data_IF_903226658342
#
_entry.id   IF_903226658342
#
_cell.length_a   1.000
_cell.length_b   1.000
_cell.length_c   1.000
_cell.angle_alpha   90.00
_cell.angle_beta   90.00
_cell.angle_gamma   90.00
#
_symmetry.space_group_name_H-M   'P 1'
#
loop_
_entity.id
_entity.type
_entity.pdbx_description
1 polymer ?
#
# COMPACT_ATOMS: atom_id res chain seq x y z
N UNK A 1 -18.43 -11.81 14.12
CA UNK A 1 -16.66 -11.24 13.81
C UNK A 1 -16.55 -10.22 15.44
N UNK A 2 -15.40 -10.03 16.00
CA UNK A 2 -15.05 -9.13 16.86
C UNK A 2 -14.73 -8.05 16.72
N UNK A 3 -15.51 -6.74 17.18
CA UNK A 3 -14.41 -5.22 17.24
C UNK A 3 -13.55 -4.57 17.67
N UNK A 4 -12.51 -4.64 17.62
CA UNK A 4 -11.60 -3.27 18.33
C UNK A 4 -11.17 -2.59 17.83
N UNK A 5 -10.72 -0.89 18.76
CA UNK A 5 -9.72 -0.26 17.84
C UNK A 5 -8.92 0.13 18.85
N UNK A 6 -7.59 0.89 18.22
CA UNK A 6 -6.97 0.98 18.57
C UNK A 6 -6.57 2.79 18.84
N UNK A 7 -7.15 3.18 20.11
CA UNK A 7 -7.08 5.00 20.26
C UNK A 7 -5.78 5.41 20.96
N UNK A 8 -5.83 6.58 20.89
CA UNK A 8 -4.03 7.21 21.53
C UNK A 8 -4.51 7.81 22.49
N UNK A 9 -4.02 7.34 23.24
CA UNK A 9 -4.03 8.37 25.01
C UNK A 9 -2.51 9.39 25.66
N UNK A 10 -2.62 10.82 25.12
CA UNK A 10 -1.56 11.43 25.39
C UNK A 10 -1.14 11.51 26.79
N UNK A 11 -0.33 11.42 27.07
CA UNK A 11 0.59 11.19 28.28
C UNK A 11 0.49 9.79 29.01
N UNK A 12 0.26 8.90 28.74
CA UNK A 12 0.37 8.06 29.06
C UNK A 12 2.25 7.06 28.44
N UNK A 13 2.05 6.22 29.58
CA UNK A 13 3.55 5.88 29.40
C UNK A 13 3.44 4.58 28.12
N UNK A 14 2.11 3.97 27.67
CA UNK A 14 1.66 2.95 26.94
C UNK A 14 0.44 4.00 26.09
N UNK A 15 0.61 4.67 25.19
CA UNK A 15 -0.05 5.61 24.74
C UNK A 15 -1.54 4.94 23.75
N UNK A 16 -1.41 3.91 23.47
CA UNK A 16 -1.96 3.36 22.38
C UNK A 16 -3.09 1.98 23.68
N UNK A 17 -3.88 2.32 23.10
CA UNK A 17 -4.98 1.64 23.79
C UNK A 17 -6.36 0.81 22.76
N UNK A 18 -6.14 -0.30 23.24
CA UNK A 18 -6.71 -1.62 22.53
C UNK A 18 -7.81 -1.68 23.15
N UNK A 19 -9.62 -1.40 22.89
CA UNK A 19 -10.56 -1.59 23.26
C UNK A 19 -11.60 -1.98 22.63
N UNK A 20 -13.01 -2.53 22.75
CA UNK A 20 -14.01 -1.74 21.84
C UNK A 20 -14.29 -0.55 21.78
N UNK A 21 -15.03 0.09 21.19
CA UNK A 21 -15.17 0.95 21.07
C UNK A 21 -16.00 1.99 21.58
N UNK A 22 -17.21 0.97 22.09
CA UNK A 22 -18.70 0.79 22.75
C UNK A 22 -18.29 0.73 24.29
N UNK A 23 -17.18 0.28 24.63
CA UNK A 23 -16.75 -0.24 26.25
C UNK A 23 -15.52 0.61 26.56
N UNK A 24 -16.12 0.90 27.76
CA UNK A 24 -14.84 1.38 28.50
C UNK A 24 -13.63 0.96 29.08
N UNK A 25 -14.27 -0.54 29.27
CA UNK A 25 -13.24 -1.31 29.66
C UNK A 25 -11.85 -1.67 28.71
N UNK A 26 -10.66 -1.62 29.05
CA UNK A 26 -9.49 -1.59 28.11
C UNK A 26 -9.08 -3.15 28.31
N UNK A 27 -8.51 -3.40 26.80
CA UNK A 27 -8.18 -4.83 26.68
C UNK A 27 -6.23 -4.61 26.88
N UNK A 28 -5.88 -3.97 26.45
CA UNK A 28 -4.14 -3.52 26.79
C UNK A 28 -4.07 -2.12 26.60
N UNK A 29 -3.11 -2.01 26.98
CA UNK A 29 -2.10 -0.47 26.43
C UNK A 29 -0.66 -0.74 25.81
N UNK A 30 -0.53 -0.33 25.02
CA UNK A 30 0.71 -0.70 24.15
C UNK A 30 1.69 0.59 23.72
N UNK A 31 3.05 0.68 23.38
CA UNK A 31 4.04 1.56 22.98
C UNK A 31 3.93 1.77 21.91
N UNK A 32 3.28 0.99 20.90
CA UNK A 32 2.99 1.61 18.92
C UNK A 32 1.86 0.61 18.61
N UNK A 33 0.98 0.98 17.52
CA UNK A 33 -0.26 0.11 17.25
C UNK A 33 0.20 -0.94 16.69
N UNK A 34 1.26 -0.92 15.90
CA UNK A 34 1.95 -2.67 15.65
C UNK A 34 2.22 -3.39 16.97
N UNK A 35 2.32 -3.13 17.64
CA UNK A 35 2.95 -3.82 19.00
C UNK A 35 1.00 -4.63 19.84
N UNK A 36 0.22 -3.66 19.74
CA UNK A 36 -1.47 -3.76 20.32
C UNK A 36 -1.72 -4.68 18.97
N UNK A 37 -1.62 -4.65 17.76
CA UNK A 37 -1.98 -5.75 16.52
C UNK A 37 -1.58 -6.83 16.75
N UNK A 38 -0.46 -6.81 16.72
CA UNK A 38 0.80 -8.14 16.92
C UNK A 38 0.35 -8.72 18.02
N UNK A 39 -0.07 -8.78 19.07
CA UNK A 39 -0.23 -9.01 20.22
C UNK A 39 -1.52 -9.22 20.58
N UNK A 40 -2.48 -8.89 19.35
CA UNK A 40 -4.24 -8.86 19.81
C UNK A 40 -4.36 -10.23 18.39
N UNK A 41 -3.53 -9.88 17.30
CA UNK A 41 -3.57 -11.46 16.21
C UNK A 41 -3.28 -12.67 16.57
N UNK A 42 -2.88 -12.54 17.56
CA UNK A 42 -1.97 -14.06 18.38
C UNK A 42 -3.13 -14.79 18.74
N UNK A 43 -4.00 -13.99 19.34
CA UNK A 43 -5.31 -15.06 19.63
C UNK A 43 -5.89 -15.66 18.56
N UNK A 44 -5.86 -15.65 17.54
CA UNK A 44 -6.65 -16.14 16.32
C UNK A 44 -7.67 -15.51 16.25
N UNK A 45 -8.59 -14.47 16.85
CA UNK A 45 -10.19 -14.13 17.07
C UNK A 45 -10.56 -13.12 15.29
N UNK A 46 -11.39 -13.63 14.41
CA UNK A 46 -11.39 -13.03 13.75
C UNK A 46 -12.33 -11.78 13.74
N UNK A 47 -11.57 -10.92 13.98
CA UNK A 47 -11.91 -9.22 14.23
C UNK A 47 -11.33 -8.59 13.48
N UNK A 48 -12.47 -7.09 13.01
CA UNK A 48 -12.31 -5.95 12.32
C UNK A 48 -11.04 -4.92 13.49
N UNK A 49 -10.45 -4.60 13.34
CA UNK A 49 -9.45 -4.23 14.44
C UNK A 49 -9.57 -2.41 13.67
N UNK A 50 -10.11 -1.28 13.79
CA UNK A 50 -10.24 0.14 13.47
C UNK A 50 -8.97 0.83 14.30
N UNK A 51 -7.97 1.29 13.32
CA UNK A 51 -6.64 1.82 13.24
C UNK A 51 -7.03 3.29 13.65
N UNK A 52 -7.13 4.44 14.64
CA UNK A 52 -6.77 5.42 14.85
C UNK A 52 -5.49 6.62 14.66
N UNK A 53 -5.18 7.22 14.47
CA UNK A 53 -4.29 8.60 14.68
C UNK A 53 -4.03 9.06 16.40
N UNK A 54 -3.19 9.57 16.78
CA UNK A 54 -2.61 10.32 17.28
C UNK A 54 -3.83 11.52 18.17
N UNK A 55 -4.52 11.78 17.17
CA UNK A 55 -5.58 13.03 16.95
C UNK A 55 -6.88 12.20 17.41
N UNK A 56 -7.02 10.79 17.48
CA UNK A 56 -8.35 10.05 17.79
C UNK A 56 -8.97 9.75 16.75
N UNK A 57 -8.38 10.32 15.22
CA UNK A 57 -9.38 10.43 14.21
C UNK A 57 -9.16 9.04 13.44
N UNK A 58 -10.03 7.87 12.75
CA UNK A 58 -9.99 7.09 12.01
C UNK A 58 -9.10 7.01 10.61
N UNK A 59 -7.74 6.49 10.56
CA UNK A 59 -7.46 6.75 9.92
C UNK A 59 -7.15 5.40 8.74
N UNK A 60 -7.69 4.05 9.09
CA UNK A 60 -7.71 2.90 8.44
C UNK A 60 -8.93 2.14 9.21
N UNK A 61 -8.45 0.80 8.92
CA UNK A 61 -8.56 -0.70 9.38
C UNK A 61 -7.92 -1.46 8.57
N UNK A 62 -8.10 -2.61 9.78
CA UNK A 62 -7.42 -3.98 8.90
C UNK A 62 -8.73 -4.80 9.45
N UNK A 63 -9.12 -5.60 8.79
CA UNK A 63 -9.86 -7.01 8.86
C UNK A 63 -9.09 -8.25 8.47
N UNK A 64 -9.42 -9.11 10.07
CA UNK A 64 -8.41 -10.23 10.24
C UNK A 64 -9.47 -11.27 10.42
N UNK A 65 -9.23 -12.15 9.23
CA UNK A 65 -10.56 -13.21 8.89
C UNK A 65 -9.71 -14.51 8.66
N UNK A 66 -10.16 -15.60 8.38
CA UNK A 66 -9.75 -16.80 7.44
C UNK A 66 -10.30 -16.22 6.59
N UNK A 67 -9.56 -16.73 5.33
CA UNK A 67 -9.26 -17.11 4.20
C UNK A 67 -9.71 -18.02 3.69
N UNK A 68 -10.61 -18.65 3.05
CA UNK A 68 -11.39 -20.14 2.48
C UNK A 68 -9.99 -20.57 1.20
N UNK A 69 -10.03 -19.89 0.52
CA UNK A 69 -8.76 -19.69 -0.40
C UNK A 69 -7.67 -20.15 0.19
N UNK A 70 -7.21 -19.31 1.31
CA UNK A 70 -5.50 -19.74 1.71
C UNK A 70 -5.96 -20.59 2.84
N UNK A 71 -6.47 -22.02 2.86
CA UNK A 71 -6.30 -23.15 3.46
C UNK A 71 -7.05 -22.68 4.66
N UNK A 72 -7.72 -22.17 4.90
CA UNK A 72 -8.87 -21.81 6.25
C UNK A 72 -7.45 -20.63 6.64
N UNK A 73 -6.33 -20.16 6.48
CA UNK A 73 -5.46 -19.19 7.60
C UNK A 73 -5.72 -18.03 7.69
N UNK A 74 -5.11 -17.35 8.54
CA UNK A 74 -5.60 -15.85 8.87
C UNK A 74 -4.71 -14.92 7.73
N UNK A 75 -5.85 -14.03 7.17
CA UNK A 75 -5.45 -13.16 6.95
C UNK A 75 -5.31 -11.67 7.36
N UNK A 76 -4.77 -10.40 6.52
CA UNK A 76 -5.06 -9.13 7.37
C UNK A 76 -5.09 -8.62 5.87
N UNK A 77 -6.56 -7.76 5.83
CA UNK A 77 -6.75 -7.17 5.24
C UNK A 77 -6.44 -5.77 5.18
N UNK A 78 -5.52 -4.70 5.19
CA UNK A 78 -5.76 -3.21 5.77
C UNK A 78 -6.47 -2.73 4.48
N UNK A 79 -7.37 -1.21 5.20
CA UNK A 79 -8.20 -0.37 4.45
C UNK A 79 -7.73 0.71 5.09
N UNK A 80 -7.50 1.84 3.86
CA UNK A 80 -7.23 2.82 4.48
C UNK A 80 -8.63 4.00 4.33
N UNK A 81 -9.04 4.77 5.50
CA UNK A 81 -9.54 6.24 5.20
C UNK A 81 -9.75 7.43 3.89
N UNK A 82 -8.24 7.08 3.71
CA UNK A 82 -8.36 7.88 2.33
C UNK A 82 -8.02 9.40 2.69
N UNK A 83 -8.66 9.81 3.98
CA UNK A 83 -8.48 11.39 4.52
C UNK A 83 -6.87 11.64 4.94
N UNK A 84 -6.31 11.21 5.65
CA UNK A 84 -4.64 11.40 5.69
C UNK A 84 -3.98 11.11 4.68
N UNK A 85 -2.77 11.98 4.44
CA UNK A 85 -2.17 11.40 3.17
C UNK A 85 -0.59 10.85 3.62
N UNK A 86 -1.07 10.55 4.91
CA UNK A 86 0.27 10.30 5.49
C UNK A 86 -0.07 8.91 5.95
N UNK A 87 -0.73 7.74 5.63
CA UNK A 87 -2.02 7.14 5.99
C UNK A 87 -3.02 6.17 4.98
N UNK A 88 -1.78 5.75 3.83
CA UNK A 88 -2.13 5.42 2.25
C UNK A 88 -2.07 3.69 2.40
N UNK A 89 -3.04 2.97 1.73
CA UNK A 89 -3.14 1.82 1.72
C UNK A 89 -1.63 0.97 2.11
N UNK A 90 -0.61 1.65 1.43
CA UNK A 90 0.93 0.83 1.44
C UNK A 90 1.42 1.52 2.70
N UNK A 91 1.58 2.48 3.32
CA UNK A 91 1.67 2.38 4.38
C UNK A 91 1.81 2.12 5.79
N UNK A 92 0.05 1.60 5.51
CA UNK A 92 -0.58 -0.08 6.17
C UNK A 92 -0.10 -0.72 6.33
N UNK A 93 0.24 -1.37 4.84
CA UNK A 93 0.98 -2.89 4.35
C UNK A 93 2.27 -3.12 5.14
N UNK A 94 3.12 -2.00 5.17
CA UNK A 94 4.01 -1.68 5.51
C UNK A 94 3.90 -1.18 7.24
N UNK A 95 3.58 -0.71 7.56
CA UNK A 95 3.47 -0.81 9.40
C UNK A 95 2.89 -2.06 9.87
N UNK A 96 1.98 -2.99 9.37
CA UNK A 96 1.65 -4.30 10.04
C UNK A 96 2.27 -5.57 9.12
N UNK A 97 3.19 -5.00 8.25
CA UNK A 97 3.81 -6.28 7.47
C UNK A 97 3.01 -6.86 7.23
N UNK A 98 1.91 -6.76 5.99
CA UNK A 98 1.28 -6.86 5.51
C UNK A 98 1.56 -7.30 3.94
N UNK A 99 1.50 -8.51 3.03
CA UNK A 99 2.34 -8.56 1.56
C UNK A 99 0.92 -7.95 0.99
N UNK A 100 0.66 -6.85 0.17
CA UNK A 100 -0.41 -6.15 -0.64
C UNK A 100 -0.89 -6.42 -1.52
N UNK A 101 -0.85 -7.38 -1.89
CA UNK A 101 -1.35 -8.58 -2.93
C UNK A 101 -2.15 -9.85 -2.22
N UNK A 102 -1.24 -10.57 -1.31
CA UNK A 102 -2.10 -11.49 -0.66
C UNK A 102 -2.60 -11.20 0.51
N UNK A 103 -2.33 -9.96 1.20
CA UNK A 103 -2.79 -10.19 2.27
C UNK A 103 -2.27 -10.74 3.32
N UNK A 104 -0.92 -11.52 2.94
CA UNK A 104 -0.75 -12.73 4.32
C UNK A 104 0.80 -11.55 5.49
N UNK A 105 0.54 -12.17 5.94
CA UNK A 105 1.52 -11.47 7.36
C UNK A 105 2.83 -11.86 6.69
N UNK A 106 3.97 -10.65 6.39
CA UNK A 106 5.08 -10.93 5.98
C UNK A 106 6.00 -12.21 7.46
N UNK A 107 5.61 -11.80 8.51
CA UNK A 107 6.02 -12.00 9.54
C UNK A 107 4.96 -13.57 9.76
N UNK A 108 5.91 -14.55 10.13
CA UNK A 108 5.00 -16.00 10.40
C UNK A 108 4.53 -15.85 12.17
N UNK A 109 3.91 -17.03 12.20
CA UNK A 109 3.13 -16.98 13.29
C UNK A 109 3.80 -17.27 14.30
N UNK A 110 4.94 -17.79 14.13
CA UNK A 110 6.69 -18.21 15.29
C UNK A 110 6.76 -16.90 16.26
N UNK A 111 7.44 -16.08 14.60
CA UNK A 111 8.09 -14.72 15.07
C UNK A 111 7.52 -13.87 15.46
N UNK A 112 5.73 -13.66 15.19
CA UNK A 112 5.31 -12.66 15.90
C UNK A 112 4.95 -13.33 17.50
N UNK A 113 5.01 -14.22 17.66
CA UNK A 113 4.99 -15.11 19.24
C UNK A 113 6.15 -14.85 19.90
N UNK A 114 7.56 -14.53 19.08
CA UNK A 114 8.85 -14.13 19.95
C UNK A 114 8.56 -13.13 19.97
N UNK A 115 8.08 -12.49 19.05
CA UNK A 115 8.52 -10.58 19.48
C UNK A 115 7.42 -10.36 20.36
N UNK A 116 6.33 -11.50 20.85
CA UNK A 116 5.43 -10.58 21.93
C UNK A 116 6.03 -10.84 23.44
N UNK A 117 6.72 -11.95 23.07
CA UNK A 117 7.62 -12.46 24.58
C UNK A 117 8.07 -11.51 25.27
N UNK A 118 8.82 -10.28 24.18
CA UNK A 118 9.80 -9.12 24.45
C UNK A 118 8.78 -7.64 24.82
N UNK A 119 7.95 -7.77 24.42
CA UNK A 119 6.86 -6.87 24.43
C UNK A 119 6.71 -6.41 25.98
N UNK A 120 6.89 -4.57 26.44
CA UNK A 120 6.29 -4.54 27.62
C UNK A 120 5.15 -3.72 27.39
N UNK A 121 4.06 -3.83 28.23
CA UNK A 121 2.43 -3.23 27.84
C UNK A 121 2.16 -3.36 28.84
N UNK A 122 0.94 -2.81 29.21
CA UNK A 122 -0.48 -3.33 30.31
C UNK A 122 -1.29 -3.91 29.53
N UNK A 123 -1.77 -5.09 30.66
CA UNK A 123 -2.31 -6.21 29.94
C UNK A 123 -3.77 -6.04 30.88
N UNK A 124 -4.63 -5.82 30.96
CA UNK A 124 -5.89 -5.38 31.49
C UNK A 124 -7.22 -6.43 31.51
N UNK A 125 -7.62 -6.75 30.14
CA UNK A 125 -8.41 -7.61 29.94
C UNK A 125 -8.35 -8.89 28.92
N UNK A 126 -9.05 -10.07 29.39
CA UNK A 126 -8.56 -11.11 28.12
C UNK A 126 -9.21 -11.22 26.51
N UNK A 127 -8.79 -10.59 26.11
CA UNK A 127 -9.34 -11.07 24.50
C UNK A 127 -10.16 -11.78 24.34
N UNK A 128 -10.36 -12.77 24.87
CA UNK A 128 -10.93 -14.54 24.31
C UNK A 128 -12.62 -13.91 25.13
N UNK A 129 -12.74 -13.28 26.12
CA UNK A 129 -13.65 -13.32 26.97
C UNK A 129 -14.20 -12.03 26.97
N UNK A 130 -13.89 -10.90 26.35
CA UNK A 130 -13.75 -9.72 26.44
C UNK A 130 -15.20 -9.32 25.89
N UNK A 131 -15.39 -9.84 24.90
CA UNK A 131 -16.65 -9.63 23.90
C UNK A 131 -17.80 -10.71 24.51
N UNK A 132 -19.13 -9.68 24.54
CA UNK A 132 -20.37 -9.87 24.68
C UNK A 132 -20.67 -9.92 23.43
N UNK A 133 -21.96 -11.28 23.11
CA UNK A 133 -22.40 -11.20 21.80
C UNK A 133 -23.22 -10.27 21.46
N UNK A 134 -23.74 -9.38 21.86
CA UNK A 134 -24.54 -7.69 21.35
C UNK A 134 -23.35 -7.18 20.63
N UNK A 135 -21.96 -7.60 20.83
CA UNK A 135 -21.10 -6.37 20.49
C UNK A 135 -20.27 -6.79 19.03
N UNK A 136 -20.93 -8.19 18.67
CA UNK A 136 -19.81 -8.57 17.78
C UNK A 136 -21.21 -7.73 16.15
N UNK A 137 -19.77 -8.18 14.91
CA UNK A 137 -20.31 -7.39 14.15
C UNK A 137 -20.36 -8.75 12.93
N UNK A 138 -21.85 -8.10 11.98
CA UNK A 138 -21.60 -9.09 10.69
C UNK A 138 -20.34 -9.27 9.69
N UNK A 139 -19.67 -10.65 10.17
CA UNK A 139 -18.99 -10.68 8.70
C UNK A 139 -19.10 -10.52 7.31
N UNK A 140 -18.17 -9.37 6.68
CA UNK A 140 -18.85 -8.80 5.09
C UNK A 140 -17.38 -9.91 4.52
N UNK A 141 -18.05 -10.33 3.04
CA UNK A 141 -16.92 -10.82 2.13
C UNK A 141 -15.69 -10.00 2.11
N UNK A 142 -14.43 -11.09 1.48
CA UNK A 142 -13.45 -10.38 1.46
C UNK A 142 -13.02 -9.12 0.67
N UNK A 143 -13.75 -9.09 -0.38
CA UNK A 143 -14.02 -7.96 -1.39
C UNK A 143 -14.70 -6.75 -1.15
N UNK A 144 -15.37 -6.57 -0.22
CA UNK A 144 -16.01 -5.81 0.67
C UNK A 144 -15.02 -5.26 1.64
N UNK A 145 -14.07 -5.69 2.10
CA UNK A 145 -13.28 -4.85 2.30
C UNK A 145 -12.37 -4.02 2.36
N UNK A 146 -12.16 -4.44 0.25
CA UNK A 146 -10.67 -3.52 -0.20
C UNK A 146 -12.04 -2.17 -0.56
N UNK A 147 -11.66 -1.06 0.22
CA UNK A 147 -11.86 0.42 -0.67
C UNK A 147 -11.28 0.23 -1.92
N UNK A 148 -11.68 1.60 -2.61
CA UNK A 148 -10.88 1.87 -3.67
C UNK A 148 -9.79 2.18 -4.07
N UNK A 149 -9.12 2.68 -2.95
CA UNK A 149 -7.52 3.14 -2.61
C UNK A 149 -6.87 1.95 -2.92
N UNK A 150 -7.40 0.89 -1.92
CA UNK A 150 -6.49 -0.21 -2.05
C UNK A 150 -6.48 -1.20 -3.38
N UNK A 151 -7.78 -0.95 -3.88
CA UNK A 151 -7.73 -1.64 -5.36
C UNK A 151 -6.71 -1.03 -6.42
N UNK A 152 -6.83 0.23 -6.56
CA UNK A 152 -5.96 0.91 -7.37
C UNK A 152 -4.74 0.91 -6.84
N UNK A 153 -4.53 0.63 -5.66
CA UNK A 153 -2.53 0.46 -5.25
C UNK A 153 -2.02 -0.95 -5.74
N UNK A 154 -3.12 -1.91 -5.60
CA UNK A 154 -3.10 -3.30 -6.05
C UNK A 154 -2.48 -3.56 -7.32
N UNK A 155 -3.55 -2.70 -8.02
CA UNK A 155 -3.41 -2.35 -9.50
C UNK A 155 -2.16 -2.14 -10.16
N UNK A 156 -1.75 -1.18 -9.64
CA UNK A 156 -0.04 -0.31 -9.68
C UNK A 156 0.81 -1.33 -9.46
N UNK A 157 0.58 -2.07 -8.57
CA UNK A 157 2.09 -3.00 -8.29
C UNK A 157 1.88 -4.18 -9.20
N UNK A 158 0.48 -4.78 -9.41
CA UNK A 158 0.32 -5.72 -10.65
C UNK A 158 1.37 -5.34 -12.04
N UNK A 159 0.93 -4.40 -12.10
CA UNK A 159 1.27 -3.44 -13.28
C UNK A 159 2.83 -3.46 -13.22
N UNK A 160 3.34 -2.74 -12.40
CA UNK A 160 4.96 -2.72 -11.98
C UNK A 160 5.50 -3.71 -11.77
N UNK A 161 5.08 -4.81 -11.33
CA UNK A 161 5.60 -6.31 -11.18
C UNK A 161 5.97 -7.03 -12.95
N UNK A 162 4.68 -6.55 -13.65
CA UNK A 162 4.71 -6.88 -14.89
C UNK A 162 5.25 -6.24 -15.90
N UNK A 163 5.17 -4.84 -15.54
CA UNK A 163 6.26 -4.01 -16.75
C UNK A 163 7.39 -4.89 -15.91
N UNK A 164 8.51 -4.78 -14.68
CA UNK A 164 9.67 -5.19 -14.24
C UNK A 164 10.12 -6.74 -15.17
N UNK A 165 9.02 -7.42 -15.11
CA UNK A 165 8.96 -8.89 -16.05
C UNK A 165 9.48 -8.68 -17.12
N UNK A 166 8.68 -7.98 -17.81
CA UNK A 166 8.76 -7.97 -19.28
C UNK A 166 9.98 -6.92 -19.87
N UNK A 167 10.60 -6.14 -18.80
CA UNK A 167 11.87 -5.75 -18.79
C UNK A 167 13.57 -6.56 -18.47
N UNK A 168 13.12 -7.58 -17.90
CA UNK A 168 14.07 -8.80 -17.56
C UNK A 168 13.54 -9.67 -18.64
N UNK A 169 12.40 -10.55 -19.22
CA UNK A 169 12.48 -10.94 -20.29
C UNK A 169 12.62 -10.13 -21.84
N UNK A 170 12.91 -8.80 -21.95
CA UNK A 170 13.61 -8.17 -22.91
C UNK A 170 14.74 -8.25 -22.90
N UNK A 171 15.60 -7.91 -21.77
CA UNK A 171 17.11 -8.01 -21.06
C UNK A 171 17.93 -9.32 -21.16
N UNK A 172 17.10 -10.47 -21.21
CA UNK A 172 17.62 -11.59 -21.14
C UNK A 172 17.38 -12.02 -22.21
N UNK A 173 16.49 -11.78 -23.18
CA UNK A 173 16.51 -11.72 -24.59
C UNK A 173 17.37 -11.49 -25.73
N UNK A 174 17.68 -9.91 -24.88
CA UNK A 174 18.89 -8.79 -25.41
C UNK A 174 20.30 -9.78 -24.87
N UNK A 175 20.62 -10.33 -24.08
CA UNK A 175 21.77 -11.20 -23.84
C UNK A 175 21.83 -12.41 -24.69
N UNK A 176 20.53 -12.86 -24.72
CA UNK A 176 21.02 -14.26 -25.73
C UNK A 176 21.51 -13.75 -27.09
N UNK A 177 20.63 -13.30 -27.92
CA UNK A 177 21.34 -12.36 -28.71
C UNK A 177 22.48 -11.55 -28.93
N UNK A 178 23.00 -10.78 -28.28
CA UNK A 178 24.57 -10.79 -27.80
C UNK A 178 25.57 -11.82 -28.04
N UNK A 179 25.52 -13.40 -26.90
CA UNK A 179 25.71 -14.79 -26.86
C UNK A 179 26.03 -15.47 -28.23
N UNK A 180 24.76 -15.17 -28.74
CA UNK A 180 24.43 -15.91 -30.23
C UNK A 180 25.65 -14.88 -31.33
N UNK A 181 25.56 -13.76 -31.22
CA UNK A 181 26.10 -12.61 -32.09
C UNK A 181 27.89 -13.40 -31.41
N UNK A 182 28.07 -13.67 -30.58
CA UNK A 182 29.76 -14.31 -30.12
C UNK A 182 29.91 -15.66 -30.65
N UNK A 183 28.93 -16.27 -30.77
CA UNK A 183 29.57 -17.64 -31.16
C UNK A 183 29.66 -17.60 -32.67
N UNK A 184 28.53 -17.14 -33.70
CA UNK A 184 29.07 -16.72 -34.71
C UNK A 184 30.22 -16.38 -35.18
N UNK A 185 30.92 -14.88 -34.81
CA UNK A 185 31.80 -14.49 -35.04
C UNK A 185 33.54 -15.60 -34.57
N UNK A 186 33.48 -16.38 -33.61
CA UNK A 186 34.50 -17.25 -33.69
C UNK A 186 35.09 -18.18 -34.36
N UNK A 187 33.84 -18.26 -35.84
CA UNK A 187 33.95 -19.75 -36.61
C UNK A 187 34.67 -19.13 -37.86
N UNK A 188 35.32 -17.81 -38.27
CA UNK A 188 34.91 -17.17 -39.48
C UNK A 188 36.78 -17.06 -40.08
N UNK A 189 37.51 -16.64 -38.56
CA UNK A 189 38.86 -16.14 -38.80
C UNK A 189 39.86 -17.22 -38.78
N UNK A 190 39.34 -18.91 -39.22
CA UNK A 190 40.01 -19.79 -39.19
C UNK A 190 40.00 -20.68 -40.55
N UNK A 191 40.24 -20.16 -41.64
CA UNK A 191 40.07 -20.33 -43.57
C UNK A 191 40.41 -19.46 -44.34
N UNK A 192 41.41 -18.75 -44.35
CA UNK A 192 41.47 -18.27 -45.41
C UNK A 192 43.58 -18.38 -45.97
N UNK A 193 43.55 -19.14 -46.85
CA UNK A 193 44.67 -19.71 -47.66
C UNK A 193 44.62 -21.14 -48.16
N UNK A 194 43.90 -21.31 -49.29
CA UNK A 194 44.58 -22.53 -49.91
C UNK A 194 43.67 -22.80 -51.36
N UNK A 195 44.29 -21.76 -52.69
CA UNK A 195 44.35 -22.61 -53.99
C UNK A 195 42.30 -22.42 -54.70
N UNK A 196 42.49 -21.59 -56.16
CA UNK A 196 41.90 -21.85 -57.10
C UNK A 196 42.63 -23.39 -57.65
N UNK A 197 41.47 -24.51 -57.86
CA UNK A 197 40.83 -23.67 -59.00
C UNK A 197 39.78 -24.85 -59.65
N UNK A 198 38.77 -24.49 -60.90
CA UNK A 198 38.14 -24.84 -62.11
C UNK A 198 36.61 -25.64 -61.59
N UNK A 199 36.23 -25.26 -62.62
CA UNK A 199 34.63 -26.05 -63.43
C UNK A 199 33.28 -26.14 -62.53
N UNK A 200 32.39 -25.22 -63.01
CA UNK A 200 31.32 -25.66 -64.14
C UNK A 200 29.80 -25.89 -63.43
N UNK A 201 29.07 -25.19 -63.41
CA UNK A 201 27.76 -25.56 -63.93
C UNK A 201 26.43 -26.42 -63.55
N UNK A 202 25.62 -26.04 -63.05
CA UNK A 202 24.34 -26.55 -63.20
C UNK A 202 23.29 -26.10 -62.27
N UNK A 203 22.44 -25.26 -62.25
CA UNK A 203 20.61 -25.44 -62.94
C UNK A 203 20.21 -25.99 -61.23
N UNK A 204 19.12 -26.05 -60.58
CA UNK A 204 17.95 -24.69 -61.19
C UNK A 204 16.88 -24.99 -59.85
N UNK A 205 15.38 -24.41 -60.13
CA UNK A 205 14.31 -24.52 -59.45
C UNK A 205 14.69 -23.80 -57.50
N UNK A 206 13.81 -22.86 -57.33
CA UNK A 206 12.46 -22.72 -57.67
C UNK A 206 11.71 -23.67 -56.87
N UNK A 207 11.13 -23.83 -55.33
CA UNK A 207 9.63 -23.51 -55.39
C UNK A 207 9.27 -22.77 -54.29
N UNK A 208 8.28 -22.01 -54.21
CA UNK A 208 7.30 -21.56 -53.39
C UNK A 208 6.46 -22.00 -52.62
N UNK A 209 6.30 -21.83 -51.44
CA UNK A 209 4.96 -22.06 -50.46
C UNK A 209 3.95 -21.34 -49.80
N UNK A 210 3.74 -20.27 -50.20
CA UNK A 210 2.77 -19.39 -49.35
C UNK A 210 1.66 -20.46 -49.35
N UNK A 211 0.66 -19.73 -48.28
CA UNK A 211 -0.93 -19.45 -47.96
C UNK A 211 -1.39 -20.42 -46.66
N UNK A 212 -2.01 -19.46 -45.55
CA UNK A 212 -2.91 -18.62 -45.14
C UNK A 212 -3.86 -19.64 -45.02
N UNK A 213 -4.99 -18.92 -43.79
CA UNK A 213 -6.18 -18.62 -43.58
C UNK A 213 -6.86 -20.15 -42.54
N UNK A 214 -7.47 -20.10 -41.35
CA UNK A 214 -8.40 -18.84 -40.94
C UNK A 214 -9.00 -18.81 -39.51
N UNK A 215 -9.59 -18.34 -38.65
CA UNK A 215 -10.78 -18.54 -37.94
C UNK A 215 -11.43 -19.30 -36.77
N UNK A 216 -12.11 -19.25 -36.06
CA UNK A 216 -13.32 -19.02 -36.05
C UNK A 216 -13.35 -18.45 -34.11
N UNK A 217 -14.44 -18.17 -34.18
CA UNK A 217 -14.77 -16.41 -33.34
C UNK A 217 -16.03 -17.28 -32.40
N UNK A 218 -16.11 -16.44 -31.24
CA UNK A 218 -17.68 -16.56 -30.37
C UNK A 218 -18.17 -17.81 -29.77
N UNK A 219 -18.81 -17.49 -28.69
CA UNK A 219 -19.92 -17.80 -27.94
C UNK A 219 -20.26 -16.70 -26.34
N UNK A 220 -21.04 -15.73 -26.94
CA UNK A 220 -21.51 -15.18 -26.01
C UNK A 220 -22.94 -15.64 -25.76
N UNK A 221 -23.28 -16.07 -24.13
CA UNK A 221 -24.57 -15.82 -23.60
C UNK A 221 -24.82 -15.17 -22.62
N UNK A 222 -25.66 -14.31 -22.46
CA UNK A 222 -26.27 -13.07 -21.56
C UNK A 222 -27.41 -13.74 -21.12
N UNK A 223 -27.77 -13.60 -19.23
CA UNK A 223 -29.46 -14.01 -19.49
C UNK A 223 -29.06 -12.96 -17.89
N UNK A 224 -30.17 -12.15 -18.40
CA UNK A 224 -30.91 -10.80 -17.34
C UNK A 224 -32.21 -11.47 -16.95
N UNK A 225 -32.34 -11.34 -15.79
CA UNK A 225 -33.49 -11.18 -14.86
C UNK A 225 -33.56 -10.62 -13.48
N UNK A 226 -33.15 -9.52 -13.02
CA UNK A 226 -35.07 -8.92 -12.27
C UNK A 226 -35.26 -8.97 -10.91
N UNK A 227 -35.27 -7.63 -10.08
CA UNK A 227 -35.67 -7.09 -8.96
C UNK A 227 -37.01 -7.16 -8.95
N UNK A 228 -37.93 -7.37 -7.94
CA UNK A 228 -38.44 -5.76 -7.20
C UNK A 228 -38.63 -6.43 -5.64
N UNK A 229 -37.91 -4.90 -5.17
CA UNK A 229 -38.60 -4.34 -3.78
C UNK A 229 -40.16 -4.85 -3.02
N UNK A 230 -39.63 -4.68 -1.88
CA UNK A 230 -40.81 -4.47 -1.13
C UNK A 230 -40.02 -3.13 -0.04
N UNK A 231 -40.97 -1.87 -0.19
CA UNK A 231 -40.43 -0.87 1.03
C UNK A 231 -41.40 -1.37 2.36
N UNK A 232 -41.80 -0.20 3.18
CA UNK A 232 -42.60 0.08 4.06
C UNK A 232 -41.62 -0.46 5.23
N UNK A 233 -42.10 0.38 6.57
CA UNK A 233 -42.54 1.21 6.97
C UNK A 233 -41.85 1.68 8.11
N UNK A 234 -42.30 3.20 8.59
CA UNK A 234 -42.06 4.25 9.70
C UNK A 234 -41.94 3.66 10.92
N UNK A 235 -41.37 4.28 11.81
CA UNK A 235 -41.48 5.63 12.50
C UNK A 235 -40.75 5.61 14.02
N UNK A 236 -39.73 6.89 14.20
CA UNK A 236 -40.17 7.56 15.19
C UNK A 236 -40.47 7.46 16.29
N UNK A 237 -39.49 8.47 17.36
CA UNK A 237 -39.69 8.89 18.70
C UNK A 237 -38.55 9.21 19.36
N UNK A 238 -37.57 10.38 19.45
CA UNK A 238 -38.01 11.25 20.18
C UNK A 238 -38.43 11.16 22.16
N UNK A 239 -37.50 11.70 22.53
CA UNK A 239 -37.89 12.03 24.07
C UNK A 239 -36.40 12.65 24.70
N UNK A 240 -35.43 14.06 24.46
CA UNK A 240 -35.95 14.52 25.49
C UNK A 240 -36.32 14.65 27.12
N UNK A 241 -34.95 14.70 27.75
CA UNK A 241 -35.24 15.49 29.13
C UNK A 241 -33.52 16.09 29.80
N UNK A 242 -32.64 17.31 30.15
CA UNK A 242 -32.78 17.83 30.87
C UNK A 242 -32.45 17.02 32.64
N UNK A 243 -31.66 17.45 33.27
CA UNK A 243 -31.18 19.37 33.66
C UNK A 243 -29.41 18.51 34.36
N UNK A 244 -29.41 19.77 34.40
CA UNK A 244 -27.95 20.23 35.01
C UNK A 244 -27.59 20.42 36.95
N UNK A 245 -26.59 20.83 37.46
CA UNK A 245 -25.44 20.91 37.54
C UNK A 245 -24.79 21.20 39.16
N UNK A 246 -23.62 20.38 39.60
CA UNK A 246 -22.75 20.70 40.21
C UNK A 246 -21.48 21.36 40.66
N UNK A 247 -21.21 22.16 40.84
CA UNK A 247 -19.94 23.00 40.98
C UNK A 247 -19.05 22.78 42.00
N UNK A 248 -18.01 22.96 42.11
CA UNK A 248 -16.72 23.65 43.22
C UNK A 248 -15.75 22.64 43.63
N UNK A 249 -14.78 23.19 43.33
CA UNK A 249 -13.80 23.67 44.37
C UNK A 249 -12.08 23.47 43.74
N UNK A 250 -11.61 24.39 43.44
CA UNK A 250 -10.49 25.21 44.19
C UNK A 250 -9.14 24.36 44.36
N UNK A 251 -8.05 24.16 43.82
CA UNK A 251 -6.76 24.96 44.92
C UNK A 251 -5.84 24.77 44.32
N UNK A 252 -5.14 25.68 43.88
CA UNK A 252 -3.89 26.18 44.03
C UNK A 252 -2.47 25.72 44.06
N UNK A 253 -1.50 26.07 43.45
CA UNK A 253 0.05 26.40 43.70
C UNK A 253 0.89 25.67 43.70
N UNK A 254 1.87 25.22 42.40
CA UNK A 254 3.19 25.27 43.25
C UNK A 254 4.09 25.72 41.75
N UNK A 255 5.09 26.62 41.76
CA UNK A 255 5.83 26.98 41.38
C UNK A 255 6.63 26.01 41.51
N UNK A 256 7.55 26.10 40.44
CA UNK A 256 9.48 25.77 40.72
C UNK A 256 10.16 25.60 39.25
N UNK A 257 10.94 26.93 39.55
CA UNK A 257 12.10 27.44 38.64
C UNK A 257 13.08 25.96 38.36
N UNK A 258 12.98 25.81 36.97
CA UNK A 258 14.06 25.15 36.97
C UNK A 258 15.48 25.73 35.70
N UNK A 259 16.47 25.90 35.76
CA UNK A 259 17.58 26.84 35.55
C UNK A 259 18.02 26.41 34.15
N UNK A 260 17.95 27.64 33.30
CA UNK A 260 18.43 27.70 32.04
C UNK A 260 20.14 27.21 32.21
N UNK A 261 20.47 26.48 31.86
CA UNK A 261 22.07 26.25 31.60
C UNK A 261 22.12 26.41 29.88
N UNK A 262 23.49 27.41 29.64
CA UNK A 262 23.15 27.19 28.03
C UNK A 262 24.82 26.27 27.96
N UNK A 263 24.44 25.46 26.96
CA UNK A 263 24.62 24.67 26.02
C UNK A 263 25.76 25.50 24.60
N UNK A 264 26.67 25.69 24.89
CA UNK A 264 28.18 25.49 23.72
C UNK A 264 27.28 25.66 22.51
N UNK A 265 27.30 25.76 21.22
CA UNK A 265 27.41 25.71 19.63
C UNK A 265 28.18 24.45 19.24
N UNK A 266 27.41 23.48 19.11
CA UNK A 266 27.87 22.00 18.08
C UNK A 266 27.68 22.47 16.67
N UNK A 267 28.82 21.69 16.21
CA UNK A 267 30.20 22.20 15.28
C UNK A 267 28.88 21.57 14.60
N UNK A 268 28.61 21.89 13.54
CA UNK A 268 27.75 21.40 12.80
C UNK A 268 28.19 21.20 11.17
N UNK A 269 28.15 19.33 11.14
CA UNK A 269 28.84 18.07 10.22
C UNK A 269 28.27 19.07 8.70
N UNK A 270 29.00 19.23 7.57
CA UNK A 270 28.72 19.62 6.06
C UNK A 270 27.99 18.67 5.22
N UNK A 271 27.11 18.21 5.37
CA UNK A 271 26.33 16.68 4.86
C UNK A 271 25.14 17.90 4.59
N UNK A 272 24.80 18.33 5.55
CA UNK A 272 23.40 19.35 4.85
C UNK A 272 23.75 20.17 3.92
N UNK A 273 24.53 20.72 3.50
CA UNK A 273 25.01 21.73 2.25
C UNK A 273 25.28 20.94 1.03
N UNK A 274 25.40 19.96 1.31
CA UNK A 274 25.32 18.61 0.20
C UNK A 274 23.88 18.23 -0.78
N UNK A 275 22.70 18.17 -0.02
CA UNK A 275 21.35 18.21 -0.23
C UNK A 275 20.81 19.04 -0.61
N UNK A 276 21.28 20.62 0.02
CA UNK A 276 20.43 21.63 -0.57
C UNK A 276 21.02 22.16 -1.69
N UNK A 277 22.63 21.71 -2.10
CA UNK A 277 22.55 22.38 -3.64
C UNK A 277 22.18 21.32 -4.65
N UNK A 278 21.91 20.11 -4.24
CA UNK A 278 20.87 19.04 -5.03
C UNK A 278 19.46 19.84 -5.70
N UNK A 279 18.62 20.07 -4.20
CA UNK A 279 17.99 20.41 -4.59
C UNK A 279 17.85 21.88 -5.60
N UNK A 280 18.55 22.76 -5.32
CA UNK A 280 18.53 23.80 -6.02
C UNK A 280 19.04 23.46 -7.18
N UNK A 281 20.13 22.62 -7.36
CA UNK A 281 20.41 22.33 -9.23
C UNK A 281 18.94 22.05 -9.91
N UNK A 282 18.46 21.03 -9.41
CA UNK A 282 16.93 20.59 -9.65
C UNK A 282 16.17 21.26 -10.09
N UNK A 283 15.63 22.71 -9.25
CA UNK A 283 14.49 23.33 -9.26
C UNK A 283 15.68 24.61 -10.51
N UNK A 284 16.57 24.68 -10.85
CA UNK A 284 17.09 25.75 -11.12
C UNK A 284 16.77 24.99 -13.00
N UNK A 285 17.65 23.58 -13.33
CA UNK A 285 17.23 22.60 -14.39
C UNK A 285 15.82 22.74 -15.09
N UNK A 286 14.94 22.19 -13.63
CA UNK A 286 13.33 22.59 -14.37
C UNK A 286 12.99 23.97 -14.77
N UNK A 287 13.53 25.13 -13.89
CA UNK A 287 12.67 26.45 -14.79
C UNK A 287 13.51 26.70 -16.12
N UNK A 288 15.01 26.02 -16.28
CA UNK A 288 15.39 26.24 -17.65
C UNK A 288 14.61 25.52 -18.91
N UNK A 289 14.45 24.07 -18.13
CA UNK A 289 13.95 23.30 -19.19
C UNK A 289 12.59 24.19 -19.68
N UNK A 290 11.82 24.01 -18.91
CA UNK A 290 10.25 24.77 -18.51
C UNK A 290 10.33 26.11 -19.51
N UNK A 291 11.68 27.34 -19.53
CA UNK A 291 12.04 27.73 -20.14
C UNK A 291 12.06 27.94 -21.78
N UNK A 292 13.18 27.32 -21.70
CA UNK A 292 13.19 26.49 -23.19
C UNK A 292 11.85 26.35 -23.97
N UNK A 293 11.01 25.25 -23.35
CA UNK A 293 9.51 24.46 -23.65
C UNK A 293 9.05 25.85 -24.00
N UNK A 294 8.81 26.86 -23.36
CA UNK A 294 8.20 28.12 -23.49
C UNK A 294 8.23 28.69 -24.89
N UNK A 295 9.50 29.39 -24.86
CA UNK A 295 10.27 29.60 -26.26
C UNK A 295 10.26 29.24 -27.45
N UNK A 296 9.83 27.63 -27.33
CA UNK A 296 9.83 26.85 -28.41
C UNK A 296 8.65 26.76 -28.78
N UNK A 297 7.76 26.99 -28.37
CA UNK A 297 6.51 26.94 -28.18
C UNK A 297 5.62 28.72 -28.58
N UNK A 298 6.99 29.75 -28.21
CA UNK A 298 6.32 31.04 -28.59
C UNK A 298 7.00 31.00 -30.16
N UNK A 299 8.05 30.42 -30.82
CA UNK A 299 9.07 30.50 -31.75
C UNK A 299 7.90 29.48 -32.90
N UNK A 300 6.54 28.87 -32.48
CA UNK A 300 5.76 28.15 -33.09
C UNK A 300 6.28 26.69 -33.49
N UNK A 301 7.53 26.41 -33.26
CA UNK A 301 8.37 25.10 -33.63
C UNK A 301 7.93 23.79 -33.01
N UNK A 302 7.02 23.92 -31.76
CA UNK A 302 6.63 22.40 -31.07
C UNK A 302 5.18 22.93 -30.48
N UNK A 303 4.30 22.39 -30.98
CA UNK A 303 2.71 22.64 -30.91
C UNK A 303 2.58 21.40 -29.87
N UNK A 304 3.11 22.01 -28.31
CA UNK A 304 3.25 21.21 -26.99
C UNK A 304 2.10 21.42 -26.29
N UNK A 305 1.24 21.93 -26.24
CA UNK A 305 -0.14 22.59 -25.63
C UNK A 305 -1.56 22.53 -26.27
N UNK A 306 -2.08 21.53 -26.80
CA UNK A 306 -3.75 21.68 -27.28
C UNK A 306 -4.65 22.10 -25.75
N UNK A 307 -4.18 22.67 -25.04
CA UNK A 307 -5.01 22.87 -23.52
C UNK A 307 -5.22 23.93 -23.44
N UNK A 308 -4.83 24.96 -23.97
CA UNK A 308 -4.46 26.71 -23.78
C UNK A 308 -5.22 26.83 -25.22
N UNK A 309 -5.91 26.84 -25.89
CA UNK A 309 -7.09 27.46 -26.42
C UNK A 309 -7.10 28.87 -26.38
N UNK A 310 -6.45 29.99 -26.55
CA UNK A 310 -7.14 31.27 -25.89
C UNK A 310 -8.09 31.64 -27.48
N UNK A 311 -9.48 30.98 -26.67
CA UNK A 311 -10.40 31.79 -27.93
C UNK A 311 -10.64 33.37 -28.25
N UNK A 312 -10.31 34.23 -29.14
CA UNK A 312 -10.96 34.90 -29.67
C UNK A 312 -12.08 35.10 -30.71
#
# INVERSE_FOLDING_TARGET
MKKVAIFYNTGAKFPWVLKHPKKDEIIGQFKSRKDAVFWYISFKLETLILLLNEKNEQVGQIAYIKDPDYNNRFIMIPQSNGLDANETYISLCDEFEIDPLKFYKLNTDAQIEEYIKHLTFSYNADPKSYFESKYEIKKRDKEEYLNADAKVKMKQIELAGLSDLNRHTRSEAAKELDDLAITNTVVIEQNIIKKEKTSERSNLEVENKTTTKEAMISKVEEASEQIPVTSDDLSKEKSSLDMLPVQNNENDEAKNEIKTAESKPANKSPVGKIIGFTILTLLILGALTFGIIALLDWLGIVDLLPFISARK
#
